data_IF_863451272215
#
_entry.id   IF_863451272215
#
_cell.length_a   1.000
_cell.length_b   1.000
_cell.length_c   1.000
_cell.angle_alpha   90.00
_cell.angle_beta   90.00
_cell.angle_gamma   90.00
#
_symmetry.space_group_name_H-M   'P 1'
#
loop_
_entity.id
_entity.type
_entity.pdbx_description
1 polymer ?
#
# COMPACT_ATOMS: atom_id res chain seq x y z
N UNK A 1 12.91 20.81 -3.99
CA UNK A 1 12.73 18.74 -3.61
C UNK A 1 13.93 18.85 -2.89
N UNK A 2 13.63 18.12 -1.71
CA UNK A 2 14.41 17.79 -0.55
C UNK A 2 14.52 16.28 -0.55
N UNK A 3 15.55 15.94 -0.86
CA UNK A 3 15.55 14.84 -1.51
C UNK A 3 16.49 13.81 0.03
N UNK A 4 15.39 13.21 0.43
CA UNK A 4 15.44 12.68 1.81
C UNK A 4 16.27 11.20 1.77
N UNK A 5 17.85 11.86 2.40
CA UNK A 5 18.75 10.56 2.50
C UNK A 5 18.51 9.41 3.10
N UNK A 6 17.60 8.60 2.53
CA UNK A 6 17.66 6.95 3.28
C UNK A 6 19.23 6.78 4.04
N UNK A 7 18.82 6.04 5.15
CA UNK A 7 20.28 5.54 5.89
C UNK A 7 20.26 3.65 4.92
N UNK A 8 21.16 3.76 5.29
CA UNK A 8 22.04 2.49 4.47
C UNK A 8 20.95 1.30 4.86
N UNK A 9 20.15 0.93 6.42
CA UNK A 9 19.67 -0.04 6.95
C UNK A 9 17.93 0.55 5.92
N UNK A 10 17.62 1.61 5.67
CA UNK A 10 16.13 2.01 5.11
C UNK A 10 16.26 1.43 3.39
N UNK A 11 17.68 1.89 3.06
CA UNK A 11 17.89 1.53 1.29
C UNK A 11 17.63 -0.39 1.16
N UNK A 12 18.33 -0.90 2.33
CA UNK A 12 18.10 -2.49 2.15
C UNK A 12 16.91 -2.92 2.35
N UNK A 13 16.39 -2.52 3.66
CA UNK A 13 14.97 -2.56 3.97
C UNK A 13 13.76 -2.60 2.71
N UNK A 14 13.87 -1.85 1.62
CA UNK A 14 12.92 -1.00 0.57
C UNK A 14 13.48 -1.98 -0.38
N UNK A 15 14.75 -2.36 -0.73
CA UNK A 15 15.28 -2.92 -1.85
C UNK A 15 14.80 -4.83 -1.64
N UNK A 16 15.12 -5.50 -0.60
CA UNK A 16 14.37 -6.58 0.05
C UNK A 16 12.70 -6.56 -0.23
N UNK A 17 11.65 -5.42 0.38
CA UNK A 17 10.58 -5.60 0.35
C UNK A 17 10.10 -5.65 -0.93
N UNK A 18 10.53 -4.67 -2.44
CA UNK A 18 10.36 -5.08 -3.95
C UNK A 18 10.93 -6.12 -4.07
N UNK A 19 11.75 -6.95 -3.68
CA UNK A 19 11.87 -8.30 -4.37
C UNK A 19 11.54 -9.10 -3.88
N UNK A 20 10.76 -9.30 -2.95
CA UNK A 20 9.54 -9.74 -2.60
C UNK A 20 7.92 -9.72 -3.45
N UNK A 21 7.68 -8.23 -3.20
CA UNK A 21 7.19 -7.99 -4.02
C UNK A 21 6.73 -8.48 -5.68
N UNK A 22 7.73 -8.41 -6.30
CA UNK A 22 8.00 -8.49 -7.64
C UNK A 22 7.85 -10.49 -7.22
N UNK A 23 8.39 -11.30 -6.68
CA UNK A 23 8.22 -12.51 -6.66
C UNK A 23 7.17 -13.09 -6.56
N UNK A 24 6.26 -12.33 -5.53
CA UNK A 24 4.26 -12.50 -5.12
C UNK A 24 4.24 -12.09 -6.87
N UNK A 25 4.59 -10.58 -7.22
CA UNK A 25 3.64 -10.77 -8.36
C UNK A 25 3.76 -11.70 -9.72
N UNK A 26 5.11 -11.99 -9.66
CA UNK A 26 5.85 -13.23 -10.33
C UNK A 26 4.60 -14.21 -11.14
N UNK A 27 4.51 -14.95 -9.44
CA UNK A 27 3.57 -16.17 -9.34
C UNK A 27 2.85 -15.95 -9.46
N UNK A 28 1.54 -15.13 -9.52
CA UNK A 28 0.38 -14.71 -9.59
C UNK A 28 0.25 -14.58 -10.82
N UNK A 29 1.35 -14.58 -11.80
CA UNK A 29 1.42 -14.08 -12.99
C UNK A 29 0.73 -12.41 -13.27
N UNK A 30 1.04 -11.67 -12.48
CA UNK A 30 0.13 -10.51 -12.67
C UNK A 30 1.74 -9.41 -13.23
N UNK A 31 1.49 -9.27 -14.59
CA UNK A 31 2.33 -8.12 -15.04
C UNK A 31 1.68 -6.57 -15.25
N UNK A 32 2.64 -5.96 -15.06
CA UNK A 32 2.65 -4.12 -14.81
C UNK A 32 3.26 -3.19 -15.34
N UNK A 33 3.06 -2.25 -15.88
CA UNK A 33 3.86 -1.06 -16.59
C UNK A 33 4.80 -0.63 -15.71
N UNK A 34 6.20 -0.80 -16.19
CA UNK A 34 7.25 -0.77 -15.43
C UNK A 34 7.73 1.21 -15.09
N UNK A 35 6.75 1.93 -15.56
CA UNK A 35 6.52 3.52 -15.37
C UNK A 35 5.73 3.44 -14.17
N UNK A 36 5.16 2.38 -13.34
CA UNK A 36 3.93 2.71 -12.28
C UNK A 36 5.46 2.87 -11.15
N UNK A 37 4.57 4.53 -10.41
CA UNK A 37 5.30 4.71 -9.35
C UNK A 37 5.17 3.58 -8.08
N UNK A 38 5.90 3.64 -6.96
CA UNK A 38 5.96 2.87 -6.20
C UNK A 38 5.94 3.14 -4.24
N UNK A 39 4.57 3.53 -3.61
CA UNK A 39 4.58 3.65 -2.60
C UNK A 39 4.64 2.56 -1.94
N UNK A 40 5.84 2.86 -0.66
CA UNK A 40 5.93 2.08 0.75
C UNK A 40 4.99 2.72 1.68
N UNK A 41 3.63 2.13 2.18
CA UNK A 41 3.14 2.81 3.07
C UNK A 41 3.49 2.02 4.77
N UNK A 42 4.32 2.88 5.47
CA UNK A 42 4.58 2.46 6.68
C UNK A 42 4.61 2.96 7.87
N UNK A 43 3.93 3.84 7.70
CA UNK A 43 3.09 4.54 8.97
C UNK A 43 3.62 4.99 9.93
N UNK A 44 4.09 3.82 10.51
CA UNK A 44 5.02 3.53 11.82
C UNK A 44 7.02 3.57 11.76
N UNK A 45 7.13 4.18 10.76
CA UNK A 45 8.59 4.12 9.81
C UNK A 45 9.20 2.73 9.45
N UNK A 46 10.16 2.26 7.93
CA UNK A 46 10.35 1.58 7.90
C UNK A 46 10.80 0.20 8.48
N UNK A 47 11.57 0.78 9.85
CA UNK A 47 11.84 -0.50 10.80
C UNK A 47 10.94 -1.42 11.35
N UNK A 48 9.52 -0.72 10.88
CA UNK A 48 8.22 -1.45 11.46
C UNK A 48 7.42 -2.16 10.11
N UNK A 49 7.91 -1.79 9.32
CA UNK A 49 7.47 -2.19 7.79
C UNK A 49 7.14 -4.16 7.89
N UNK A 50 8.06 -4.48 8.48
CA UNK A 50 7.90 -5.79 8.41
C UNK A 50 5.97 -6.44 8.51
N UNK A 51 5.96 -5.69 9.94
CA UNK A 51 4.54 -5.70 10.37
C UNK A 51 3.18 -4.82 10.11
N UNK A 52 3.52 -3.66 9.99
CA UNK A 52 2.89 -2.62 9.47
C UNK A 52 2.80 -1.67 8.60
N UNK A 53 1.91 -1.93 7.46
CA UNK A 53 2.09 -1.42 6.01
C UNK A 53 1.67 -2.31 4.90
N UNK A 54 2.09 -1.75 4.10
CA UNK A 54 1.72 -2.39 2.16
C UNK A 54 3.15 -1.47 1.74
N UNK A 55 2.68 -2.03 -0.02
CA UNK A 55 3.00 -1.94 -1.03
C UNK A 55 2.20 -1.47 -1.82
N UNK A 56 1.86 -0.51 -2.63
CA UNK A 56 1.15 0.26 -3.08
C UNK A 56 1.79 0.90 -4.75
N UNK A 57 1.43 0.30 -5.32
CA UNK A 57 1.99 0.68 -7.50
C UNK A 57 0.77 1.35 -7.08
N UNK A 58 1.01 2.61 -7.85
CA UNK A 58 -0.19 3.44 -8.58
C UNK A 58 -0.33 3.03 -9.83
N UNK A 59 -1.31 2.78 -10.11
CA UNK A 59 -1.25 2.42 -11.54
C UNK A 59 -2.21 3.81 -12.68
N UNK A 60 -3.01 4.10 -12.19
CA UNK A 60 -3.61 6.07 -12.35
C UNK A 60 -4.43 6.28 -11.76
N UNK A 61 -4.29 7.78 -11.56
CA UNK A 61 -5.61 8.37 -10.76
C UNK A 61 -5.93 9.35 -11.67
N UNK A 62 -7.26 9.48 -12.13
CA UNK A 62 -7.87 10.45 -12.80
C UNK A 62 -9.58 10.57 -12.17
N UNK A 63 -10.26 11.07 -12.66
CA UNK A 63 -11.82 10.93 -12.49
C UNK A 63 -12.08 9.39 -11.41
N UNK A 64 -11.41 8.50 -11.83
CA UNK A 64 -11.38 7.00 -11.30
C UNK A 64 -10.30 6.79 -11.13
N UNK A 65 -9.62 6.06 -10.39
CA UNK A 65 -8.25 5.42 -9.40
C UNK A 65 -8.44 4.08 -9.38
N UNK A 66 -6.88 3.77 -9.87
CA UNK A 66 -6.61 2.10 -9.79
C UNK A 66 -5.33 2.07 -8.99
N UNK A 67 -5.48 1.28 -7.93
CA UNK A 67 -4.03 0.99 -7.20
C UNK A 67 -3.81 -0.76 -7.07
N UNK A 68 -2.63 -1.18 -6.98
CA UNK A 68 -2.46 -1.91 -6.65
C UNK A 68 -1.89 -2.63 -5.59
N UNK A 69 -1.83 -3.01 -4.32
CA UNK A 69 -1.80 -3.29 -3.53
C UNK A 69 -0.99 -4.89 -3.05
N UNK A 70 -0.06 -4.58 -2.60
CA UNK A 70 0.71 -5.83 -1.72
C UNK A 70 1.12 -6.09 -0.59
N UNK A 71 0.53 -6.70 0.27
CA UNK A 71 0.58 -6.55 1.71
C UNK A 71 1.25 -8.54 1.92
N UNK A 72 2.80 -8.29 2.13
CA UNK A 72 3.14 -8.91 2.67
C UNK A 72 2.80 -10.43 3.71
N UNK A 73 3.40 -11.02 4.35
CA UNK A 73 3.21 -12.15 5.25
C UNK A 73 3.21 -11.39 6.38
N UNK A 74 2.00 -11.99 7.27
CA UNK A 74 2.05 -11.03 8.90
C UNK A 74 1.71 -9.20 8.78
N UNK A 75 1.89 -8.53 7.70
CA UNK A 75 1.21 -7.39 7.48
C UNK A 75 -0.01 -7.02 7.62
N UNK A 76 -0.22 -6.11 8.67
CA UNK A 76 -1.45 -5.06 8.52
C UNK A 76 -1.34 -3.07 8.52
N UNK A 77 -2.62 -3.06 8.03
CA UNK A 77 -2.73 -1.92 7.61
C UNK A 77 -3.58 -1.28 8.48
N UNK A 78 -2.69 0.17 9.25
CA UNK A 78 -3.61 0.50 10.25
C UNK A 78 -5.07 1.41 9.82
N UNK A 79 -5.94 1.09 10.93
CA UNK A 79 -7.68 1.07 10.43
C UNK A 79 -7.29 2.80 10.06
N UNK A 80 -8.10 3.54 9.01
CA UNK A 80 -8.76 4.56 8.66
C UNK A 80 -9.61 4.15 8.30
N UNK A 81 -10.34 5.56 7.52
CA UNK A 81 -10.87 6.14 6.52
C UNK A 81 -10.91 7.32 5.45
N UNK A 82 -11.63 7.58 4.80
CA UNK A 82 -11.62 8.14 3.82
C UNK A 82 -12.32 9.16 4.08
N UNK A 83 -12.68 10.42 3.95
CA UNK A 83 -14.30 11.29 3.75
C UNK A 83 -14.54 11.39 2.84
N UNK A 84 -13.94 11.83 1.55
CA UNK A 84 -14.72 11.98 -0.06
C UNK A 84 -14.66 10.25 -1.14
N UNK A 85 -13.27 9.51 -0.44
CA UNK A 85 -12.91 8.82 -1.84
C UNK A 85 -13.83 7.16 -1.02
N UNK A 86 -14.53 6.97 -2.35
CA UNK A 86 -15.15 5.73 -1.84
C UNK A 86 -14.05 4.62 -2.98
N UNK A 87 -14.11 2.92 -2.27
CA UNK A 87 -13.02 1.83 -2.85
C UNK A 87 -13.73 0.72 -2.76
N UNK A 88 -13.48 -0.17 -3.88
CA UNK A 88 -13.59 -1.42 -3.79
C UNK A 88 -12.12 -2.02 -3.89
N UNK A 89 -12.47 -3.01 -2.98
CA UNK A 89 -11.04 -3.89 -2.94
C UNK A 89 -11.62 -5.40 -3.77
N UNK A 90 -10.42 -5.89 -4.29
CA UNK A 90 -10.79 -7.08 -4.88
C UNK A 90 -9.40 -7.97 -4.71
N UNK A 91 -9.78 -9.04 -4.41
CA UNK A 91 -8.69 -10.12 -4.24
C UNK A 91 -7.90 -10.62 -5.38
N UNK A 92 -6.61 -10.68 -5.78
CA UNK A 92 -6.17 -11.16 -6.97
C UNK A 92 -5.44 -12.14 -6.74
N UNK A 93 -4.80 -12.58 -5.55
CA UNK A 93 -3.82 -13.39 -4.89
C UNK A 93 -3.56 -13.59 -3.43
N UNK A 94 -4.18 -14.50 -2.58
CA UNK A 94 -3.82 -15.16 -1.48
C UNK A 94 -5.00 -14.41 -0.71
N UNK A 95 -4.83 -14.06 0.45
CA UNK A 95 -6.27 -14.10 1.50
C UNK A 95 -6.08 -12.77 2.02
N UNK A 96 -7.04 -12.04 1.83
CA UNK A 96 -7.18 -10.84 2.79
C UNK A 96 -8.21 -10.97 4.02
N UNK A 97 -7.91 -10.47 4.92
CA UNK A 97 -8.66 -10.00 6.02
C UNK A 97 -8.74 -8.63 5.74
N UNK A 98 -10.35 -8.19 6.08
CA UNK A 98 -10.68 -6.98 6.39
C UNK A 98 -11.35 -6.77 7.49
N UNK A 99 -11.21 -5.45 8.02
CA UNK A 99 -12.47 -4.75 8.74
C UNK A 99 -12.77 -3.55 8.28
N UNK A 100 -14.24 -3.77 8.15
CA UNK A 100 -15.15 -2.71 7.68
C UNK A 100 -16.16 -2.59 8.99
N UNK A 101 -16.39 -1.24 9.63
CA UNK A 101 -17.33 -1.19 10.43
C UNK A 101 -17.66 -1.63 11.25
N UNK A 102 -16.59 -2.29 12.07
CA UNK A 102 -16.18 -3.14 13.03
C UNK A 102 -16.93 -4.99 12.58
N UNK A 103 -16.74 -4.79 11.19
CA UNK A 103 -16.74 -6.58 11.09
C UNK A 103 -15.70 -7.05 10.14
N UNK A 104 -15.67 -8.01 10.55
CA UNK A 104 -14.74 -8.54 9.73
C UNK A 104 -15.12 -9.85 8.24
N UNK A 105 -14.63 -9.67 8.11
CA UNK A 105 -14.36 -10.13 6.43
C UNK A 105 -12.87 -11.12 6.14
N UNK A 106 -13.56 -12.01 5.42
CA UNK A 106 -12.15 -13.09 5.10
C UNK A 106 -12.56 -12.76 3.26
N UNK A 107 -11.37 -12.33 2.59
CA UNK A 107 -11.68 -12.27 0.82
C UNK A 107 -10.60 -13.09 0.78
N UNK A 108 -11.04 -14.10 -0.63
CA UNK A 108 -10.37 -14.90 -1.30
C UNK A 108 -10.38 -14.21 -3.17
N UNK A 109 -9.65 -14.44 -4.09
CA UNK A 109 -9.43 -14.22 -5.09
C UNK A 109 -10.44 -14.42 -5.83
N UNK A 110 -10.81 -13.05 -6.27
CA UNK A 110 -12.60 -12.93 -6.65
C UNK A 110 -12.93 -11.90 -6.19
N UNK A 111 -13.15 -12.28 -4.72
CA UNK A 111 -13.85 -11.59 -4.12
C UNK A 111 -13.63 -10.10 -3.88
N UNK A 112 -14.61 -9.36 -3.55
CA UNK A 112 -14.59 -8.24 -2.95
C UNK A 112 -15.00 -7.24 -2.07
N UNK A 113 -14.53 -6.17 -1.95
CA UNK A 113 -15.48 -5.44 -0.44
C UNK A 113 -15.49 -4.01 -0.93
N UNK A 114 -16.68 -3.64 -0.43
CA UNK A 114 -17.16 -2.21 -0.88
C UNK A 114 -17.03 -1.27 0.37
N UNK A 115 -16.30 0.03 0.05
CA UNK A 115 -15.66 0.58 1.48
C UNK A 115 -16.15 1.84 0.99
N UNK A 116 -17.42 3.03 1.69
CA UNK A 116 -17.96 3.48 1.23
C UNK A 116 -17.55 4.62 1.87
N UNK A 117 -17.21 6.17 1.47
CA UNK A 117 -17.18 7.66 2.51
C UNK A 117 -17.27 7.39 3.93
N UNK A 118 -16.55 7.84 4.71
CA UNK A 118 -16.85 7.74 5.95
C UNK A 118 -16.57 6.38 6.64
N UNK A 119 -16.41 5.47 6.43
CA UNK A 119 -16.47 3.91 7.05
C UNK A 119 -14.52 3.26 7.30
N UNK A 120 -14.96 3.54 8.75
CA UNK A 120 -13.54 2.70 9.17
C UNK A 120 -13.82 1.36 9.10
N UNK A 121 -12.11 1.20 8.10
CA UNK A 121 -11.71 0.10 7.45
C UNK A 121 -10.06 -0.15 7.59
N UNK A 122 -9.65 -1.58 7.51
CA UNK A 122 -8.16 -1.78 7.81
C UNK A 122 -8.20 -2.80 7.23
N UNK A 123 -6.84 -3.62 7.21
CA UNK A 123 -6.71 -5.24 6.04
C UNK A 123 -5.57 -5.71 6.86
N UNK A 124 -5.77 -6.55 6.12
CA UNK A 124 -4.34 -7.33 7.14
C UNK A 124 -4.16 -8.89 6.38
N UNK A 125 -2.79 -9.74 6.59
CA UNK A 125 -3.03 -10.57 5.47
C UNK A 125 -2.05 -11.76 6.73
N UNK A 126 -1.70 -12.97 6.58
CA UNK A 126 -1.28 -13.88 7.49
C UNK A 126 -0.78 -14.54 6.31
N UNK A 127 -0.85 -14.78 5.44
CA UNK A 127 0.08 -15.45 4.18
C UNK A 127 0.89 -14.82 2.84
N UNK A 128 0.08 -13.48 3.41
CA UNK A 128 0.50 -12.70 2.09
C UNK A 128 -0.23 -12.14 0.66
N UNK A 129 -0.75 -10.67 0.16
CA UNK A 129 -2.01 -10.72 -0.73
C UNK A 129 -1.86 -9.64 -1.48
N UNK A 130 -2.11 -10.14 -2.66
CA UNK A 130 -2.17 -8.81 -3.42
C UNK A 130 -3.66 -8.46 -4.10
N UNK A 131 -4.26 -7.87 -4.04
CA UNK A 131 -5.29 -7.02 -4.34
C UNK A 131 -5.24 -5.79 -5.00
N UNK A 132 -6.55 -5.50 -5.90
CA UNK A 132 -6.75 -4.23 -6.65
C UNK A 132 -7.44 -3.36 -5.47
N UNK A 133 -7.06 -1.99 -5.45
CA UNK A 133 -8.08 -0.60 -5.13
C UNK A 133 -8.75 -0.10 -6.00
N UNK A 134 -9.89 -0.23 -6.96
CA UNK A 134 -10.30 0.52 -7.74
C UNK A 134 -11.39 1.72 -7.07
N UNK A 135 -11.07 2.63 -7.36
CA UNK A 135 -11.70 4.13 -6.56
C UNK A 135 -11.90 5.17 -7.08
N UNK A 136 -13.04 5.97 -6.33
CA UNK A 136 -13.06 7.35 -7.35
C UNK A 136 -12.01 7.77 -6.91
N UNK A 137 -11.45 8.91 -7.30
CA UNK A 137 -10.65 10.00 -7.92
C UNK A 137 -9.62 10.00 -6.03
N UNK A 138 -8.31 9.94 -6.24
CA UNK A 138 -7.88 9.69 -5.05
C UNK A 138 -7.31 11.09 -4.82
N UNK A 139 -7.46 11.83 -3.65
CA UNK A 139 -7.39 12.58 -3.45
C UNK A 139 -5.99 13.13 -2.00
N UNK A 140 -5.08 14.04 -2.17
CA UNK A 140 -4.20 13.88 -1.04
C UNK A 140 -4.69 14.40 0.25
N UNK A 141 -4.47 13.80 1.25
CA UNK A 141 -4.60 13.89 2.66
C UNK A 141 -5.81 13.44 3.18
N UNK A 142 -6.85 13.26 2.37
CA UNK A 142 -7.80 12.07 2.11
C UNK A 142 -8.33 10.69 3.34
N UNK A 143 -7.07 10.44 3.70
CA UNK A 143 -6.85 9.55 5.26
C UNK A 143 -6.88 10.04 5.99
N UNK A 144 -7.45 9.45 7.07
CA UNK A 144 -8.03 9.85 8.42
C UNK A 144 -7.44 8.47 9.65
N UNK A 145 -6.97 8.31 10.45
CA UNK A 145 -6.50 7.63 10.74
C UNK A 145 -7.25 7.16 12.42
N UNK A 146 -7.07 6.16 12.88
CA UNK A 146 -7.65 6.03 14.65
C UNK A 146 -6.65 6.00 15.55
N UNK A 147 -5.40 5.92 14.71
CA UNK A 147 -4.19 6.06 15.46
C UNK A 147 -3.89 7.68 15.64
N UNK A 148 -3.92 8.24 16.49
CA UNK A 148 -3.84 9.87 16.44
C UNK A 148 -2.13 10.49 16.14
N UNK A 149 -1.25 9.27 16.53
CA UNK A 149 0.25 9.79 16.09
C UNK A 149 0.50 9.70 14.59
N UNK A 150 -0.43 8.41 13.38
CA UNK A 150 -0.16 8.72 12.29
C UNK A 150 -0.60 10.52 11.80
N UNK A 151 -1.56 10.74 12.49
CA UNK A 151 -1.93 11.61 11.39
C UNK A 151 -1.32 12.97 11.56
N UNK A 152 -0.65 12.45 12.74
CA UNK A 152 0.46 13.70 13.48
C UNK A 152 1.43 14.04 12.31
N UNK A 153 1.70 12.69 11.93
CA UNK A 153 3.39 13.02 10.89
C UNK A 153 3.17 13.31 9.83
N UNK A 154 4.15 13.68 9.10
CA UNK A 154 4.31 14.30 7.87
C UNK A 154 4.20 13.33 7.01
N UNK A 155 3.79 13.14 5.41
CA UNK A 155 3.84 12.74 4.61
C UNK A 155 5.29 11.54 4.54
N UNK A 156 6.00 12.34 4.67
CA UNK A 156 7.86 12.05 4.52
C UNK A 156 7.50 10.91 5.62
N UNK A 157 7.00 10.82 6.12
CA UNK A 157 7.57 10.28 7.85
C UNK A 157 6.46 8.63 7.90
N UNK A 158 5.27 8.89 7.10
CA UNK A 158 4.37 7.92 6.38
C UNK A 158 4.74 6.84 5.11
N UNK A 159 5.49 7.63 4.52
CA UNK A 159 5.74 6.59 3.33
C UNK A 159 6.90 6.95 2.45
N UNK A 160 6.84 6.21 1.82
CA UNK A 160 8.25 6.48 0.92
C UNK A 160 7.76 6.06 -0.59
N UNK A 161 8.31 6.90 -1.73
CA UNK A 161 7.71 6.76 -2.63
C UNK A 161 8.95 6.95 -3.62
N UNK A 162 8.81 5.93 -4.79
CA UNK A 162 9.68 5.34 -6.02
C UNK A 162 9.05 5.78 -7.56
N UNK A 163 10.02 6.17 -8.01
CA UNK A 163 9.37 6.30 -9.69
C UNK A 163 9.70 5.42 -10.02
N UNK A 164 9.40 4.76 -10.63
CA UNK A 164 9.46 3.55 -11.34
C UNK A 164 9.66 2.20 -11.17
N UNK A 165 8.08 1.32 -11.17
CA UNK A 165 8.69 -0.23 -10.13
C UNK A 165 9.26 -0.92 -11.12
N UNK A 166 9.36 -0.71 -12.54
CA UNK A 166 10.50 -1.99 -13.21
C UNK A 166 11.58 -1.10 -13.09
N UNK A 167 12.20 -0.47 -12.93
CA UNK A 167 13.74 0.24 -12.50
C UNK A 167 14.09 0.44 -11.32
N UNK A 168 13.83 -0.12 -10.41
CA UNK A 168 14.31 -0.12 -8.68
C UNK A 168 15.37 -0.03 -8.79
N UNK A 169 16.34 0.66 -8.44
CA UNK A 169 17.56 0.59 -7.54
C UNK A 169 17.77 1.48 -6.41
N UNK A 170 18.96 1.18 -5.66
CA UNK A 170 19.56 1.55 -4.78
C UNK A 170 19.73 3.23 -5.09
N UNK A 171 19.59 3.36 -6.00
CA UNK A 171 20.87 5.09 -6.50
C UNK A 171 19.40 5.72 -7.08
N UNK A 172 18.42 5.19 -7.62
CA UNK A 172 16.92 5.56 -7.80
C UNK A 172 16.20 6.05 -6.34
N UNK A 173 16.57 5.49 -5.21
CA UNK A 173 16.42 5.76 -3.62
C UNK A 173 16.92 7.28 -3.40
N UNK A 174 18.07 7.12 -3.79
CA UNK A 174 18.91 8.26 -3.18
C UNK A 174 18.86 9.48 -4.04
N UNK A 175 18.44 9.18 -4.88
CA UNK A 175 18.67 10.62 -6.02
C UNK A 175 17.23 11.20 -6.36
N UNK A 176 15.98 10.40 -5.49
CA UNK A 176 14.63 10.97 -5.10
C UNK A 176 14.22 11.91 -3.73
#
# INVERSE_FOLDING_TARGET
NKVISLSNTQSIILKKTIHKVRAMLNEAKIFLDSSFTVEYSHHHGLKKFNKIGCVIINCFNRSYCKKLIVQLPNQNHPLHYHEVKEETFQVLDGVLDVLIDGKQLQLHPGQTALIQPGVWHGFSTKTGCIFEEVSTTHIKNDSYYKEKIINSKKLEERKTIVDHWGRFSLREIHDQ
#
